data_IF_210472836632
#
_entry.id   IF_210472836632
#
_cell.length_a   1.000
_cell.length_b   1.000
_cell.length_c   1.000
_cell.angle_alpha   90.00
_cell.angle_beta   90.00
_cell.angle_gamma   90.00
#
_symmetry.space_group_name_H-M   'P 1'
#
loop_
_entity.id
_entity.type
_entity.pdbx_description
1 polymer ?
#
# COMPACT_ATOMS: atom_id res chain seq x y z
N UNK A 1 -8.71 -9.69 -16.38
CA UNK A 1 -8.43 -9.52 -14.84
C UNK A 1 -9.34 -10.41 -14.34
N UNK A 2 -9.28 -11.58 -13.94
CA UNK A 2 -10.36 -12.64 -13.29
C UNK A 2 -10.88 -12.22 -12.01
N UNK A 3 -11.23 -11.35 -11.31
CA UNK A 3 -12.46 -10.83 -10.29
C UNK A 3 -12.55 -12.37 -9.69
N UNK A 4 -11.47 -12.76 -8.15
CA UNK A 4 -11.74 -13.94 -7.21
C UNK A 4 -12.02 -13.36 -5.94
N UNK A 5 -12.92 -12.87 -5.67
CA UNK A 5 -13.68 -12.15 -4.09
C UNK A 5 -13.20 -10.74 -4.29
N UNK A 6 -14.00 -9.37 -3.92
CA UNK A 6 -13.85 -8.63 -2.71
C UNK A 6 -12.59 -8.12 -2.42
N UNK A 7 -11.48 -8.46 -2.87
CA UNK A 7 -10.05 -8.06 -2.29
C UNK A 7 -9.01 -7.20 -3.36
N UNK A 8 -8.83 -6.55 -3.24
CA UNK A 8 -7.78 -5.46 -3.72
C UNK A 8 -6.25 -6.37 -3.18
N UNK A 9 -5.54 -6.74 -3.96
CA UNK A 9 -4.22 -7.22 -3.95
C UNK A 9 -3.20 -6.42 -4.05
N UNK A 10 -2.38 -5.94 -3.17
CA UNK A 10 -1.16 -5.14 -3.71
C UNK A 10 0.10 -6.00 -3.06
N UNK A 11 1.11 -5.82 -3.69
CA UNK A 11 2.69 -6.46 -4.15
C UNK A 11 3.59 -5.71 -3.25
N UNK A 12 4.64 -6.44 -2.03
CA UNK A 12 5.95 -5.08 -1.83
C UNK A 12 6.82 -6.75 -2.38
N UNK A 13 7.14 -6.24 -3.03
CA UNK A 13 8.17 -7.48 -3.99
C UNK A 13 9.94 -7.01 -3.85
N UNK A 14 10.89 -7.61 -3.16
CA UNK A 14 11.86 -7.37 -2.90
C UNK A 14 12.68 -6.10 -2.53
N UNK A 15 11.28 -6.15 -1.04
CA UNK A 15 11.71 -5.47 0.26
C UNK A 15 13.04 -5.48 1.02
N UNK A 16 13.95 -4.54 1.47
CA UNK A 16 15.36 -5.00 1.45
C UNK A 16 14.85 -4.35 3.26
N UNK A 17 15.05 -4.75 4.03
CA UNK A 17 14.74 -4.71 5.77
C UNK A 17 16.66 -4.38 6.17
N UNK A 18 17.01 -3.44 7.01
CA UNK A 18 18.18 -2.74 7.18
C UNK A 18 18.12 -3.79 8.53
N UNK A 19 17.78 -4.29 9.10
CA UNK A 19 18.06 -5.11 10.95
C UNK A 19 16.56 -5.81 10.88
N UNK A 20 16.25 -6.63 11.82
CA UNK A 20 15.36 -7.28 12.38
C UNK A 20 14.06 -6.28 12.87
N UNK A 21 14.71 -4.87 13.50
CA UNK A 21 13.77 -4.26 14.16
C UNK A 21 13.07 -3.00 12.78
N UNK A 22 14.26 -2.87 11.89
CA UNK A 22 13.42 -2.26 10.45
C UNK A 22 12.41 -3.35 9.93
N UNK A 23 12.44 -4.65 9.79
CA UNK A 23 11.12 -5.51 9.58
C UNK A 23 10.18 -5.69 10.21
N UNK A 24 10.25 -5.66 11.49
CA UNK A 24 9.48 -5.89 12.66
C UNK A 24 8.44 -4.24 12.40
N UNK A 25 8.94 -3.14 12.44
CA UNK A 25 8.38 -2.11 12.38
C UNK A 25 7.65 -2.09 10.71
N UNK A 26 8.21 -2.41 9.52
CA UNK A 26 7.29 -2.52 8.32
C UNK A 26 5.99 -3.32 8.67
N UNK A 27 5.88 -4.53 9.41
CA UNK A 27 4.96 -5.25 9.33
C UNK A 27 3.89 -5.08 10.77
N UNK A 28 4.31 -4.38 11.68
CA UNK A 28 3.99 -3.57 12.75
C UNK A 28 2.88 -2.19 12.12
N UNK A 29 3.38 -1.41 11.08
CA UNK A 29 3.17 -0.94 10.59
C UNK A 29 1.83 -0.74 9.48
N UNK A 30 2.40 -2.10 8.72
CA UNK A 30 1.36 -2.34 7.73
C UNK A 30 0.07 -3.00 8.26
N UNK A 31 -0.06 -3.88 9.28
CA UNK A 31 -1.03 -4.71 9.96
C UNK A 31 -1.26 -3.79 10.78
N UNK A 32 -1.11 -2.56 11.17
CA UNK A 32 -1.66 -1.25 11.88
C UNK A 32 -2.76 -0.41 11.16
N UNK A 33 -2.90 -0.50 9.28
CA UNK A 33 -3.52 -0.02 8.72
C UNK A 33 -4.67 -0.50 8.75
N UNK A 34 -6.28 0.09 9.06
CA UNK A 34 -7.39 -0.59 9.46
C UNK A 34 -7.79 -1.64 8.58
N UNK A 35 -7.64 -0.96 6.75
CA UNK A 35 -8.25 -2.19 5.69
C UNK A 35 -7.22 -3.12 4.74
N UNK A 36 -5.63 -3.19 5.32
CA UNK A 36 -5.63 -4.60 5.59
C UNK A 36 -5.61 -5.70 6.23
N UNK A 37 -6.36 -6.60 5.31
CA UNK A 37 -7.07 -8.04 5.63
C UNK A 37 -5.68 -9.12 5.89
N UNK A 38 -4.88 -9.21 5.43
CA UNK A 38 -4.33 -9.93 5.37
C UNK A 38 -2.73 -9.94 4.61
N UNK A 39 -1.81 -10.04 5.04
CA UNK A 39 -0.53 -10.59 4.37
C UNK A 39 0.19 -11.74 4.21
N UNK A 40 0.36 -12.22 3.18
CA UNK A 40 1.32 -13.92 2.84
C UNK A 40 2.53 -12.70 2.32
N UNK A 41 3.57 -13.89 2.49
CA UNK A 41 4.70 -14.22 1.74
C UNK A 41 4.87 -15.06 0.70
N UNK A 42 5.36 -15.09 -0.37
CA UNK A 42 5.84 -16.16 -1.30
C UNK A 42 7.13 -15.71 -1.59
N UNK A 43 8.07 -16.69 -1.94
CA UNK A 43 9.30 -15.97 -2.33
C UNK A 43 10.00 -14.63 -1.69
N UNK A 44 10.41 -13.78 -2.50
CA UNK A 44 10.47 -12.35 -1.99
C UNK A 44 9.51 -11.45 -2.43
N UNK A 45 8.16 -11.52 -2.78
CA UNK A 45 6.82 -10.69 -2.47
C UNK A 45 5.97 -11.27 -1.53
N UNK A 46 5.15 -10.50 -0.79
CA UNK A 46 4.41 -10.00 -0.34
C UNK A 46 3.21 -9.63 -0.29
N UNK A 47 2.46 -10.35 -0.70
CA UNK A 47 0.66 -10.07 -0.90
C UNK A 47 0.15 -9.46 0.25
N UNK A 48 -0.30 -8.50 -0.21
CA UNK A 48 -1.26 -7.85 0.95
C UNK A 48 -2.59 -7.80 0.32
N UNK A 49 -3.37 -8.24 0.97
CA UNK A 49 -4.77 -8.46 0.56
C UNK A 49 -5.67 -7.07 1.39
N UNK A 50 -6.76 -6.07 0.32
CA UNK A 50 -7.62 -5.16 0.84
C UNK A 50 -8.91 -5.44 0.77
N UNK A 51 -9.42 -5.29 2.27
CA UNK A 51 -10.73 -4.96 2.07
C UNK A 51 -11.27 -3.54 1.79
N UNK A 52 -11.72 -3.45 0.48
CA UNK A 52 -12.32 -2.55 -0.06
C UNK A 52 -13.62 -1.50 0.76
N UNK A 53 -13.85 -2.23 1.59
CA UNK A 53 -15.01 -1.99 2.18
C UNK A 53 -14.84 -0.93 3.22
N UNK A 54 -13.59 -1.06 4.23
CA UNK A 54 -12.86 -0.29 5.04
C UNK A 54 -11.94 0.70 4.87
N UNK A 55 -12.08 0.97 3.21
CA UNK A 55 -10.81 1.91 2.90
C UNK A 55 -10.98 3.58 3.57
N UNK A 56 -10.22 3.88 4.05
CA UNK A 56 -10.15 5.18 4.56
C UNK A 56 -8.72 6.51 4.72
N UNK A 57 -8.84 7.71 4.29
CA UNK A 57 -7.74 8.40 3.98
C UNK A 57 -6.95 8.49 4.69
N UNK A 58 -7.39 8.31 5.84
CA UNK A 58 -5.52 7.23 7.13
C UNK A 58 -4.72 6.63 6.56
N UNK A 59 -5.24 5.47 6.30
CA UNK A 59 -5.02 4.30 5.75
C UNK A 59 -4.25 4.26 4.42
N UNK A 60 -4.99 5.26 3.89
CA UNK A 60 -4.07 5.04 2.18
C UNK A 60 -2.90 6.17 2.24
N UNK A 61 -3.04 7.49 3.29
CA UNK A 61 -2.00 7.98 3.89
C UNK A 61 -0.65 7.06 4.36
N UNK A 62 -1.35 6.60 5.24
CA UNK A 62 -0.05 5.64 5.52
C UNK A 62 0.30 4.41 4.86
N UNK A 63 -0.12 4.05 3.73
CA UNK A 63 0.43 3.05 3.20
C UNK A 63 0.92 3.73 1.77
N UNK A 64 0.70 4.89 1.70
CA UNK A 64 1.49 5.64 0.32
C UNK A 64 2.67 5.96 1.34
N UNK A 65 2.91 6.33 3.01
CA UNK A 65 4.37 6.29 3.37
C UNK A 65 4.96 5.15 3.54
N UNK A 66 4.25 4.16 3.35
CA UNK A 66 5.22 2.86 3.81
C UNK A 66 5.59 2.61 2.72
N UNK A 67 5.07 2.69 1.51
CA UNK A 67 5.46 2.21 0.01
C UNK A 67 6.50 2.90 0.00
N UNK A 68 6.42 4.37 0.10
CA UNK A 68 8.14 5.32 0.03
C UNK A 68 9.08 4.82 0.33
N UNK A 69 8.73 4.65 1.95
CA UNK A 69 9.83 4.31 2.67
C UNK A 69 10.42 2.99 2.73
N UNK A 70 9.67 1.51 2.18
CA UNK A 70 10.53 0.39 1.92
C UNK A 70 10.88 0.40 0.48
N UNK A 71 10.36 1.75 -0.24
CA UNK A 71 11.01 1.37 -1.50
C UNK A 71 10.33 0.32 -2.55
N UNK A 72 8.53 -0.08 -2.19
CA UNK A 72 7.79 -0.72 -2.28
C UNK A 72 6.97 0.08 -3.83
N UNK A 73 7.12 -0.47 -5.21
CA UNK A 73 6.60 -0.08 -5.81
C UNK A 73 5.59 0.45 -5.70
N UNK A 74 4.93 1.76 -6.31
CA UNK A 74 3.92 2.86 -5.56
C UNK A 74 3.04 2.81 -7.15
N UNK A 75 3.48 2.65 -8.09
CA UNK A 75 2.55 2.55 -9.19
C UNK A 75 0.95 2.13 -9.15
N UNK A 76 1.30 0.38 -8.14
CA UNK A 76 -0.20 0.05 -8.03
C UNK A 76 -1.16 0.38 -7.01
N UNK A 77 -0.48 1.61 -6.42
CA UNK A 77 -1.62 2.67 -5.39
C UNK A 77 -2.13 3.37 -6.46
N UNK A 78 -2.90 3.00 -7.32
CA UNK A 78 -3.15 3.94 -8.82
C UNK A 78 -4.70 3.57 -8.14
N UNK A 79 -5.27 2.12 -7.67
CA UNK A 79 -6.33 1.36 -7.34
C UNK A 79 -7.13 2.27 -6.13
N UNK A 80 -6.46 3.41 -5.04
CA UNK A 80 -6.84 4.33 -4.65
C UNK A 80 -7.28 5.84 -5.25
N UNK A 81 -7.17 5.58 -6.98
CA UNK A 81 -7.75 6.94 -7.22
C UNK A 81 -9.01 6.98 -7.32
N UNK A 82 -10.14 7.82 -6.24
CA UNK A 82 -11.25 7.47 -6.35
C UNK A 82 -12.20 8.81 -6.05
N UNK A 83 -13.03 9.39 -5.91
CA UNK A 83 -13.34 10.67 -6.34
C UNK A 83 -13.58 10.93 -5.04
N UNK A 84 -13.91 10.22 -3.48
CA UNK A 84 -13.56 10.53 -2.26
C UNK A 84 -12.38 10.89 -1.77
N UNK A 85 -11.21 11.12 -2.56
CA UNK A 85 -9.89 11.08 -2.04
C UNK A 85 -9.28 12.23 -3.15
N UNK A 86 -9.92 12.39 -4.11
CA UNK A 86 -9.38 13.01 -5.13
C UNK A 86 -8.78 14.54 -5.00
N UNK A 87 -9.20 15.24 -3.96
CA UNK A 87 -8.83 16.53 -3.77
C UNK A 87 -7.34 16.55 -3.14
N UNK A 88 -6.60 15.46 -2.65
CA UNK A 88 -5.54 15.66 -2.29
C UNK A 88 -4.96 14.44 -3.13
N UNK A 89 -5.37 13.17 -3.09
CA UNK A 89 -4.59 12.11 -3.72
C UNK A 89 -4.26 12.44 -5.01
N UNK A 90 -5.25 13.23 -5.85
CA UNK A 90 -4.45 13.52 -6.96
C UNK A 90 -3.63 14.89 -6.99
N UNK A 91 -3.60 15.61 -6.22
CA UNK A 91 -2.58 16.84 -6.01
C UNK A 91 -1.18 16.31 -6.46
N UNK A 92 -0.87 17.45 -7.14
CA UNK A 92 0.53 17.42 -8.11
C UNK A 92 2.04 17.49 -7.37
N UNK A 93 1.32 18.37 -5.81
CA UNK A 93 2.36 18.57 -5.54
C UNK A 93 2.69 17.53 -4.44
N UNK A 94 2.71 16.52 -4.52
CA UNK A 94 2.28 16.01 -2.96
C UNK A 94 3.84 14.92 -3.38
N UNK A 95 4.19 14.37 -2.72
CA UNK A 95 5.42 13.45 -2.83
C UNK A 95 5.11 12.37 -3.24
N UNK A 96 4.20 11.58 -3.60
CA UNK A 96 3.56 10.06 -3.82
C UNK A 96 3.35 10.82 -5.13
N UNK A 97 2.27 11.73 -5.50
CA UNK A 97 1.84 11.83 -7.26
C UNK A 97 3.02 11.55 -8.65
N UNK A 98 4.27 11.57 -8.43
CA UNK A 98 4.93 11.19 -9.69
C UNK A 98 5.23 9.40 -9.65
N UNK A 99 4.76 8.95 -8.73
CA UNK A 99 5.60 7.75 -8.47
C UNK A 99 3.94 6.80 -8.58
N UNK A 100 2.48 7.27 -8.40
CA UNK A 100 1.40 6.72 -8.48
C UNK A 100 0.94 6.55 -10.12
N UNK A 101 0.89 8.31 -10.48
CA UNK A 101 0.75 8.72 -11.63
C UNK A 101 1.65 8.94 -13.04
N UNK A 102 3.25 8.49 -12.27
CA UNK A 102 3.72 9.26 -13.37
C UNK A 102 4.47 7.76 -14.72
#
# INVERSE_FOLDING_TARGET
MTKQNGFLALRATGVRFLSSGDESAFFAWLKGIGFVNQVKGQGTTLFISIDESLIDEGGVRELLALFRRYDVDMAQLIVFDRDEFADWFRDDRSYWHPYVFG
#
